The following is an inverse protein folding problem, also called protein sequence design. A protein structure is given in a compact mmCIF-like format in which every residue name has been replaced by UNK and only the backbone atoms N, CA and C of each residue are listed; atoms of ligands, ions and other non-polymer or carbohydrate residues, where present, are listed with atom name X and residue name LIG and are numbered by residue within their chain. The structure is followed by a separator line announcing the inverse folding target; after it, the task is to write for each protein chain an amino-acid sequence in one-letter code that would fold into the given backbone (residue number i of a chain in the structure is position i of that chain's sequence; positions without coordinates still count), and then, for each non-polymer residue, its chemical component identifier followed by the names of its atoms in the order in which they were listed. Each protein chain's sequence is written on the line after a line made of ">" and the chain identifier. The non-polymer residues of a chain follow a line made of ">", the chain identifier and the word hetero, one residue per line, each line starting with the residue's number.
data_IF_137087332106
#
_entry.id   IF_137087332106
#
_cell.length_a   1.000
_cell.length_b   1.000
_cell.length_c   1.000
_cell.angle_alpha   90.00
_cell.angle_beta   90.00
_cell.angle_gamma   90.00
#
_symmetry.space_group_name_H-M   'P 1'
#
loop_
_entity.id
_entity.type
_entity.pdbx_description
1 polymer ?
#
# COMPACT_ATOMS: atom_id res chain seq x y z
N UNK A 1 -0.94 21.89 10.26
CA UNK A 1 -0.51 21.80 11.79
C UNK A 1 -0.27 23.04 12.68
N UNK A 2 -0.59 23.19 13.98
CA UNK A 2 -0.01 24.14 14.81
C UNK A 2 1.07 23.71 15.36
N UNK A 3 2.14 25.09 15.80
CA UNK A 3 2.90 24.78 16.38
C UNK A 3 2.43 24.83 17.58
N UNK A 4 2.94 23.94 18.52
CA UNK A 4 3.05 24.22 20.36
C UNK A 4 3.30 25.77 20.94
N UNK A 5 2.35 26.09 22.08
CA UNK A 5 2.39 27.42 21.85
C UNK A 5 4.05 27.76 22.91
N UNK A 6 4.13 26.95 23.26
CA UNK A 6 5.75 27.02 24.72
C UNK A 6 6.80 26.00 23.61
N UNK A 7 6.46 25.73 22.64
CA UNK A 7 7.73 24.94 21.94
C UNK A 7 7.72 24.78 20.47
N UNK A 8 8.08 25.74 19.70
CA UNK A 8 7.80 25.59 18.17
C UNK A 8 8.10 24.51 17.44
N UNK A 9 9.12 23.58 18.30
CA UNK A 9 9.48 22.50 17.36
C UNK A 9 8.33 21.26 17.24
N UNK A 10 7.69 21.16 18.55
CA UNK A 10 6.32 20.32 18.03
C UNK A 10 5.04 20.82 17.80
N UNK A 11 4.74 19.80 16.97
CA UNK A 11 3.69 20.16 16.23
C UNK A 11 2.29 19.29 16.48
N UNK A 12 0.94 20.11 16.60
CA UNK A 12 0.05 19.66 16.90
C UNK A 12 -0.67 19.42 16.06
N UNK A 13 -1.60 17.91 16.20
CA UNK A 13 -2.64 17.80 14.93
C UNK A 13 -3.60 17.89 15.87
N UNK A 14 -4.80 19.07 15.63
CA UNK A 14 -6.09 19.04 16.37
C UNK A 14 -6.83 18.49 15.65
N UNK A 15 -7.75 18.10 15.97
CA UNK A 15 -9.30 17.88 15.16
C UNK A 15 -10.34 17.95 15.80
N UNK A 16 -11.31 18.55 15.32
CA UNK A 16 -12.08 19.51 15.63
C UNK A 16 -13.82 19.47 14.74
N UNK A 17 -14.79 19.36 15.84
CA UNK A 17 -15.85 19.14 14.80
C UNK A 17 -17.30 19.28 15.13
N UNK A 18 -18.05 19.49 15.04
CA UNK A 18 -19.39 20.04 15.39
C UNK A 18 -20.11 18.83 16.10
N UNK A 19 -20.32 18.18 16.17
CA UNK A 19 -21.03 16.71 16.90
C UNK A 19 -19.76 15.64 16.73
N UNK A 20 -20.48 14.44 17.18
CA UNK A 20 -19.18 13.64 17.09
C UNK A 20 -19.17 12.56 15.73
N UNK A 21 -20.25 12.86 15.01
CA UNK A 21 -20.02 12.14 13.40
C UNK A 21 -19.05 13.10 12.26
N UNK A 22 -18.83 14.25 12.88
CA UNK A 22 -18.03 15.10 12.00
C UNK A 22 -16.53 14.69 12.48
N UNK A 23 -16.37 14.25 13.92
CA UNK A 23 -15.01 13.83 14.55
C UNK A 23 -15.18 12.38 13.76
N UNK A 24 -15.88 11.64 13.66
CA UNK A 24 -15.81 10.53 13.19
C UNK A 24 -15.24 10.45 11.53
N UNK A 25 -15.89 11.25 11.10
CA UNK A 25 -15.44 11.88 9.50
C UNK A 25 -14.07 12.21 9.63
N UNK A 26 -13.86 13.08 9.97
CA UNK A 26 -12.08 13.75 10.23
C UNK A 26 -11.44 12.91 10.01
N UNK A 27 -11.36 11.99 10.96
CA UNK A 27 -10.81 10.54 11.74
C UNK A 27 -10.46 9.26 10.99
N UNK A 28 -11.75 9.13 10.04
CA UNK A 28 -11.51 8.28 8.74
C UNK A 28 -10.72 9.00 7.98
N UNK A 29 -11.25 10.24 7.80
CA UNK A 29 -10.49 11.40 6.30
C UNK A 29 -8.77 11.72 6.85
N UNK A 30 -8.02 11.34 7.86
CA UNK A 30 -6.87 10.94 8.30
C UNK A 30 -6.57 9.68 8.21
N UNK A 31 -7.20 8.88 8.50
CA UNK A 31 -6.70 7.22 8.56
C UNK A 31 -6.06 6.80 6.96
N UNK A 32 -7.18 7.25 5.75
CA UNK A 32 -6.97 7.24 4.58
C UNK A 32 -5.89 7.82 3.93
N UNK A 33 -5.46 8.53 4.80
CA UNK A 33 -4.39 9.49 3.87
C UNK A 33 -4.77 10.21 2.23
N UNK A 34 -5.68 9.91 2.00
CA UNK A 34 -6.20 10.68 0.81
C UNK A 34 -6.42 12.09 1.15
N UNK A 35 -6.46 12.95 1.89
CA UNK A 35 -6.48 14.52 2.45
C UNK A 35 -5.19 14.93 2.10
N UNK A 36 -5.20 15.98 0.96
CA UNK A 36 -3.81 16.94 0.94
C UNK A 36 -3.92 18.11 2.16
N UNK A 37 -3.09 17.86 3.47
CA UNK A 37 -3.06 18.75 3.98
C UNK A 37 -2.60 19.74 3.32
N UNK A 38 -2.94 21.18 3.12
CA UNK A 38 -2.36 22.28 2.67
C UNK A 38 -2.69 23.33 3.72
N UNK A 39 -1.46 23.78 4.18
CA UNK A 39 -1.39 24.66 5.55
C UNK A 39 -1.54 24.57 6.89
N UNK A 40 -2.09 25.13 7.67
CA UNK A 40 -2.21 25.25 9.12
C UNK A 40 -3.23 24.72 9.43
N UNK A 41 -4.88 24.37 8.52
CA UNK A 41 -5.88 23.95 9.06
C UNK A 41 -6.51 23.85 7.80
N UNK A 42 -7.14 23.05 7.54
CA UNK A 42 -7.56 22.05 6.55
C UNK A 42 -8.79 21.10 6.80
N UNK A 43 -10.11 22.31 5.99
CA UNK A 43 -11.68 20.99 6.37
C UNK A 43 -11.61 19.52 5.67
N UNK A 44 -12.26 19.11 6.51
CA UNK A 44 -12.16 17.94 5.75
C UNK A 44 -14.01 17.61 5.33
N UNK A 45 -14.33 18.05 4.21
CA UNK A 45 -15.99 18.21 3.59
C UNK A 45 -16.22 16.51 3.01
N UNK A 46 -15.69 15.72 2.37
CA UNK A 46 -16.14 14.83 2.07
C UNK A 46 -15.02 13.60 2.15
N UNK A 47 -15.36 12.72 2.75
CA UNK A 47 -14.61 10.99 2.64
C UNK A 47 -14.89 10.18 1.91
N UNK A 48 -14.22 9.85 0.75
CA UNK A 48 -15.02 8.91 -0.28
C UNK A 48 -14.13 7.19 0.85
N UNK A 49 -15.26 6.64 1.03
CA UNK A 49 -14.87 5.32 1.20
C UNK A 49 -14.30 4.71 0.28
N UNK A 50 -13.33 3.60 0.98
CA UNK A 50 -12.41 2.92 0.13
C UNK A 50 -13.02 1.72 -0.47
N UNK A 51 -13.07 1.19 -1.41
CA UNK A 51 -13.40 -0.05 -1.71
C UNK A 51 -13.37 -1.17 -0.85
N UNK A 52 -14.39 -1.92 -0.47
CA UNK A 52 -13.43 -3.44 0.27
C UNK A 52 -12.30 -4.19 -0.28
N UNK A 53 -11.47 -4.01 0.51
CA UNK A 53 -10.26 -4.94 0.26
C UNK A 53 -10.73 -6.23 -0.08
N UNK A 54 -9.75 -6.30 -0.86
CA UNK A 54 -9.99 -7.99 -1.82
C UNK A 54 -8.87 -8.29 -1.18
N UNK A 55 -9.59 -10.12 -1.14
CA UNK A 55 -7.89 -10.86 -0.76
C UNK A 55 -7.00 -11.00 -1.57
N UNK A 56 -5.53 -10.61 -0.95
CA UNK A 56 -4.29 -10.73 -1.87
C UNK A 56 -4.01 -9.37 -2.53
N UNK A 57 -5.01 -8.37 -1.90
CA UNK A 57 -4.79 -6.76 -3.18
C UNK A 57 -3.53 -6.12 -3.07
N UNK A 58 -2.84 -6.71 -2.31
CA UNK A 58 -1.49 -5.92 -1.86
C UNK A 58 -0.40 -6.18 -2.80
N UNK A 59 0.19 -5.08 -3.50
CA UNK A 59 1.13 -5.10 -4.16
C UNK A 59 2.59 -6.00 -4.76
N UNK A 60 3.04 -6.64 -3.68
CA UNK A 60 3.89 -7.38 -3.45
C UNK A 60 3.57 -8.74 -3.37
N UNK A 61 2.70 -9.06 -4.10
CA UNK A 61 2.09 -10.39 -4.10
C UNK A 61 1.50 -11.19 -5.15
N UNK A 62 2.13 -11.75 -5.53
CA UNK A 62 1.46 -12.35 -6.99
C UNK A 62 0.30 -13.10 -6.81
N UNK A 63 -1.11 -12.52 -7.70
CA UNK A 63 -1.92 -12.23 -8.19
C UNK A 63 -2.22 -14.14 -8.53
N UNK A 64 -3.20 -14.56 -7.72
CA UNK A 64 -3.93 -15.82 -7.89
C UNK A 64 -5.57 -15.86 -8.60
N UNK A 65 -5.75 -14.60 -9.03
CA UNK A 65 -7.08 -14.50 -9.92
C UNK A 65 -6.64 -14.91 -11.11
N UNK A 66 -5.77 -14.80 -11.46
CA UNK A 66 -5.44 -14.72 -13.29
C UNK A 66 -4.57 -15.38 -13.20
N UNK A 67 -4.02 -15.38 -14.25
CA UNK A 67 -2.55 -15.97 -14.76
C UNK A 67 -1.65 -14.71 -14.50
N UNK A 68 -0.55 -15.04 -14.37
CA UNK A 68 0.36 -13.94 -14.11
C UNK A 68 2.13 -13.94 -15.27
N UNK A 69 2.15 -13.12 -16.37
CA UNK A 69 3.37 -12.94 -16.94
C UNK A 69 4.59 -13.10 -16.59
N UNK A 70 5.50 -13.21 -16.73
CA UNK A 70 6.90 -13.46 -16.00
C UNK A 70 7.28 -11.49 -16.39
N UNK A 71 6.90 -10.98 -17.23
CA UNK A 71 6.85 -9.35 -17.35
C UNK A 71 6.06 -8.59 -15.99
N UNK A 72 5.23 -9.03 -15.35
CA UNK A 72 5.03 -8.75 -14.19
C UNK A 72 5.53 -8.84 -12.83
N UNK A 73 6.53 -10.01 -12.93
CA UNK A 73 7.60 -10.68 -11.74
C UNK A 73 8.81 -9.88 -12.12
N UNK A 74 9.33 -9.03 -13.13
CA UNK A 74 10.31 -8.37 -13.13
C UNK A 74 10.46 -7.52 -11.74
N UNK A 75 11.25 -7.33 -11.40
CA UNK A 75 11.87 -5.99 -10.29
C UNK A 75 12.75 -4.88 -11.15
N UNK A 76 13.28 -5.60 -12.39
CA UNK A 76 14.08 -4.40 -13.32
C UNK A 76 14.43 -5.12 -14.39
N UNK A 77 14.15 -3.44 -15.49
CA UNK A 77 13.70 -3.90 -17.05
C UNK A 77 14.76 -5.28 -17.92
N UNK A 78 15.61 -5.82 -17.13
CA UNK A 78 16.19 -6.77 -18.28
C UNK A 78 16.73 -7.96 -17.12
N UNK A 79 15.72 -8.05 -16.40
CA UNK A 79 15.91 -9.45 -15.42
C UNK A 79 15.83 -10.70 -16.07
N UNK A 80 14.71 -10.59 -17.43
CA UNK A 80 14.62 -12.09 -18.46
C UNK A 80 15.65 -12.10 -19.15
N UNK A 81 16.77 -11.35 -19.48
CA UNK A 81 17.61 -11.32 -20.16
C UNK A 81 18.98 -12.06 -19.85
N UNK A 82 19.81 -12.51 -20.11
CA UNK A 82 20.77 -13.69 -20.16
C UNK A 82 21.55 -13.13 -21.26
N UNK A 83 22.44 -12.47 -21.39
CA UNK A 83 23.95 -12.63 -22.35
C UNK A 83 24.93 -13.03 -22.00
N UNK A 84 25.76 -14.00 -23.31
CA UNK A 84 27.26 -14.16 -23.20
C UNK A 84 27.17 -15.43 -24.45
N UNK A 85 28.11 -16.15 -23.96
CA UNK A 85 28.83 -17.20 -24.77
C UNK A 85 28.11 -18.95 -24.32
N UNK A 86 28.08 -18.45 -22.77
CA UNK A 86 27.36 -19.47 -21.64
C UNK A 86 26.38 -18.44 -21.06
N UNK A 87 25.16 -18.06 -21.65
CA UNK A 87 24.08 -17.47 -20.35
C UNK A 87 23.69 -18.40 -19.17
N UNK A 88 24.27 -17.19 -18.40
CA UNK A 88 23.59 -17.99 -16.63
C UNK A 88 21.98 -18.00 -16.80
N UNK A 89 21.64 -18.88 -15.55
CA UNK A 89 20.32 -18.83 -15.59
C UNK A 89 19.51 -18.13 -15.16
N UNK A 90 18.41 -17.35 -15.54
CA UNK A 90 17.52 -16.28 -15.04
C UNK A 90 16.79 -16.92 -13.38
N UNK A 91 17.17 -15.99 -12.39
CA UNK A 91 16.68 -16.15 -11.42
C UNK A 91 15.42 -15.30 -11.49
N UNK A 92 13.97 -15.70 -10.72
CA UNK A 92 12.96 -15.48 -10.45
C UNK A 92 12.41 -15.04 -8.65
N UNK A 93 12.13 -14.44 -8.43
CA UNK A 93 11.65 -14.72 -7.04
C UNK A 93 10.30 -14.43 -7.04
N UNK A 94 9.44 -15.36 -6.28
CA UNK A 94 7.75 -15.26 -6.27
C UNK A 94 7.87 -15.09 -4.73
N UNK A 95 6.17 -14.01 -4.58
CA UNK A 95 6.06 -13.91 -3.30
C UNK A 95 4.51 -14.21 -3.25
N UNK A 96 4.41 -15.46 -2.55
CA UNK A 96 2.88 -16.15 -2.49
C UNK A 96 2.82 -15.58 -1.33
N UNK A 97 0.65 -15.33 -0.89
CA UNK A 97 0.27 -15.01 0.05
C UNK A 97 0.63 -16.46 1.10
N UNK A 98 0.45 -15.88 2.63
CA UNK A 98 1.01 -16.47 3.30
C UNK A 98 0.14 -17.59 3.53
N UNK A 99 -1.39 -17.77 3.28
CA UNK A 99 -2.43 -19.32 3.39
C UNK A 99 -1.61 -19.89 2.01
N UNK A 100 -1.41 -19.26 1.08
CA UNK A 100 -1.25 -20.08 -0.02
C UNK A 100 0.26 -20.97 -0.25
N UNK A 101 0.96 -21.25 1.29
CA UNK A 101 2.24 -21.68 1.35
C UNK A 101 1.64 -23.70 1.35
N UNK A 102 1.03 -23.96 0.18
CA UNK A 102 1.05 -25.64 0.07
C UNK A 102 2.16 -26.44 0.52
N UNK A 103 2.67 -26.72 1.59
CA UNK A 103 4.00 -27.15 1.20
C UNK A 103 3.47 -28.82 1.52
N UNK A 104 2.67 -29.47 0.42
CA UNK A 104 2.87 -30.55 -0.25
C UNK A 104 1.40 -30.98 -1.22
N UNK A 105 2.02 -31.45 -2.66
CA UNK A 105 2.67 -32.88 -2.55
C UNK A 105 3.55 -33.15 -3.63
N UNK A 106 4.91 -33.91 -2.82
CA UNK A 106 5.08 -35.09 -3.91
C UNK A 106 4.33 -35.74 -4.21
N UNK A 107 4.92 -36.14 -5.94
CA UNK A 107 4.29 -37.45 -6.78
C UNK A 107 3.80 -36.38 -8.00
N UNK A 108 4.06 -36.72 -9.37
CA UNK A 108 4.93 -37.76 -9.94
C UNK A 108 5.90 -37.60 -10.75
#
# INVERSE_FOLDING_TARGET
>A
MISHPDNPYVKLLVVFGRDDNDLLQAAKGIAQGNILFRGDSVVVDEVKPLLARKPYDAPNWVRTDRAVTFGELKTYKEQLQSTGLEPAAISLSLNLPPDLYLLRSNGT
#
